data_IF_097342360970
#
_entry.id   IF_097342360970
#
_cell.length_a   1.000
_cell.length_b   1.000
_cell.length_c   1.000
_cell.angle_alpha   90.00
_cell.angle_beta   90.00
_cell.angle_gamma   90.00
#
_symmetry.space_group_name_H-M   'P 1'
#
loop_
_entity.id
_entity.type
_entity.pdbx_description
1 polymer ?
#
# COMPACT_ATOMS: atom_id res chain seq x y z
N UNK A 1 -38.93 -7.80 -26.89
CA UNK A 1 -37.46 -7.95 -26.42
C UNK A 1 -36.59 -6.81 -26.65
N UNK A 2 -36.33 -6.05 -25.34
CA UNK A 2 -35.56 -4.95 -25.40
C UNK A 2 -34.33 -4.83 -24.35
N UNK A 3 -33.16 -5.29 -25.04
CA UNK A 3 -32.34 -5.75 -24.30
C UNK A 3 -31.62 -3.95 -24.52
N UNK A 4 -31.84 -3.11 -23.18
CA UNK A 4 -30.75 -1.98 -23.23
C UNK A 4 -29.81 -2.41 -22.18
N UNK A 5 -28.29 -1.90 -22.90
CA UNK A 5 -26.95 -2.92 -22.42
C UNK A 5 -26.44 -1.78 -21.44
N UNK A 6 -26.78 -1.90 -20.03
CA UNK A 6 -26.26 -0.80 -19.46
C UNK A 6 -24.50 -0.41 -18.88
N UNK A 7 -24.31 0.42 -20.14
CA UNK A 7 -22.63 0.85 -20.04
C UNK A 7 -22.36 0.87 -18.97
N UNK A 8 -21.32 0.16 -17.96
CA UNK A 8 -20.85 0.56 -16.70
C UNK A 8 -19.94 1.93 -17.26
N UNK A 9 -19.50 2.85 -16.54
CA UNK A 9 -18.57 4.06 -16.57
C UNK A 9 -17.81 3.43 -15.72
N UNK A 10 -16.60 3.16 -16.23
CA UNK A 10 -15.27 3.21 -15.74
C UNK A 10 -14.88 4.08 -16.00
N UNK A 11 -15.18 4.90 -13.95
CA UNK A 11 -14.56 6.21 -13.90
C UNK A 11 -12.63 6.08 -13.91
N UNK A 12 -11.94 6.40 -14.20
CA UNK A 12 -10.47 6.64 -14.06
C UNK A 12 -10.22 6.60 -12.96
N UNK A 13 -9.94 5.36 -12.09
CA UNK A 13 -9.15 5.97 -10.64
C UNK A 13 -7.43 6.64 -10.84
N UNK A 14 -7.90 8.20 -10.87
CA UNK A 14 -6.61 8.48 -10.81
C UNK A 14 -5.38 8.25 -9.55
N UNK A 15 -4.42 7.05 -9.99
CA UNK A 15 -3.40 7.15 -9.58
C UNK A 15 -2.58 7.94 -9.06
N UNK A 16 -2.91 8.37 -8.20
CA UNK A 16 -1.58 9.45 -7.95
C UNK A 16 -0.25 9.07 -8.38
N UNK A 17 0.36 9.61 -9.29
CA UNK A 17 1.82 9.59 -9.50
C UNK A 17 2.64 8.84 -8.25
N UNK A 18 2.94 7.74 -8.73
CA UNK A 18 4.10 7.39 -7.36
C UNK A 18 5.54 7.97 -7.82
N UNK A 19 5.59 9.31 -7.28
CA UNK A 19 7.08 9.93 -7.56
C UNK A 19 8.32 9.12 -6.72
N UNK A 20 9.33 8.68 -7.49
CA UNK A 20 10.45 8.35 -6.75
C UNK A 20 11.08 9.35 -5.85
N UNK A 21 11.46 8.71 -4.78
CA UNK A 21 12.17 9.61 -3.77
C UNK A 21 13.37 9.77 -4.34
N UNK A 22 14.01 10.81 -4.33
CA UNK A 22 15.10 11.13 -4.86
C UNK A 22 16.33 11.08 -3.92
N UNK A 23 16.87 9.89 -3.90
CA UNK A 23 18.34 9.52 -2.67
C UNK A 23 19.37 9.97 -3.66
N UNK A 24 20.14 10.02 -2.90
CA UNK A 24 21.57 9.86 -3.12
C UNK A 24 22.25 8.83 -4.13
N UNK A 25 23.15 8.77 -5.05
CA UNK A 25 23.79 7.85 -5.73
C UNK A 25 24.59 6.71 -4.34
N UNK A 26 24.84 5.57 -4.23
CA UNK A 26 24.62 4.73 -5.72
C UNK A 26 23.41 4.09 -6.06
N UNK A 27 22.34 4.84 -5.82
CA UNK A 27 20.95 4.34 -5.31
C UNK A 27 20.38 2.62 -5.02
N UNK A 28 21.35 2.16 -4.23
CA UNK A 28 21.12 0.97 -3.44
C UNK A 28 20.93 1.16 -1.74
N UNK A 29 19.92 1.85 -1.99
CA UNK A 29 19.34 2.45 -0.65
C UNK A 29 18.75 0.53 0.17
N UNK A 30 18.68 0.12 1.03
CA UNK A 30 18.13 -0.98 1.58
C UNK A 30 17.09 -0.19 2.10
N UNK A 31 15.80 -0.78 2.72
CA UNK A 31 14.82 -0.28 3.95
C UNK A 31 16.05 -0.92 5.29
N UNK A 32 16.01 0.38 6.06
CA UNK A 32 16.54 0.53 7.69
C UNK A 32 16.13 -0.90 8.05
N UNK A 33 16.88 -1.47 9.35
CA UNK A 33 16.24 -2.36 9.87
C UNK A 33 15.07 -2.04 10.96
N UNK A 34 14.67 -0.90 10.94
CA UNK A 34 12.92 -0.96 11.29
C UNK A 34 11.81 -1.00 10.29
N UNK A 35 12.23 -1.90 9.45
CA UNK A 35 11.56 -2.62 8.07
C UNK A 35 11.00 -3.72 8.43
N UNK A 36 12.15 -4.49 9.22
CA UNK A 36 12.37 -5.81 9.25
C UNK A 36 12.46 -6.60 10.64
N UNK A 37 12.12 -7.40 10.71
CA UNK A 37 11.69 -8.85 11.87
C UNK A 37 11.91 -8.41 13.39
N UNK A 38 13.53 -7.90 13.59
CA UNK A 38 14.06 -7.59 14.76
C UNK A 38 13.15 -6.08 15.67
N UNK A 39 13.05 -5.35 14.48
CA UNK A 39 12.24 -3.87 14.80
C UNK A 39 10.53 -3.40 14.24
N UNK A 40 10.22 -4.82 14.08
CA UNK A 40 8.33 -4.40 13.66
C UNK A 40 8.03 -4.30 15.12
N UNK A 41 7.11 -3.56 15.04
CA UNK A 41 5.89 -2.53 15.87
C UNK A 41 4.93 -3.71 15.98
N UNK A 42 4.36 -3.76 15.16
CA UNK A 42 3.20 -5.01 14.67
C UNK A 42 2.98 -5.28 12.90
N UNK A 43 2.44 -6.40 12.98
CA UNK A 43 2.21 -7.32 11.39
C UNK A 43 0.87 -7.30 11.40
N UNK A 44 0.52 -7.36 10.28
CA UNK A 44 -1.14 -7.26 9.46
C UNK A 44 -1.22 -8.56 8.61
N UNK A 45 -2.47 -9.06 8.76
CA UNK A 45 -2.37 -9.89 7.80
C UNK A 45 -4.01 -9.76 7.28
N UNK A 46 -4.25 -10.44 6.00
CA UNK A 46 -5.89 -10.19 5.21
C UNK A 46 -5.96 -10.93 4.80
N UNK A 47 -7.61 -11.49 4.08
CA UNK A 47 -7.50 -12.19 2.79
C UNK A 47 -7.47 -11.36 1.55
N UNK A 48 -6.59 -11.76 0.28
CA UNK A 48 -6.46 -11.24 -0.91
C UNK A 48 -7.80 -10.20 -1.17
N UNK A 49 -8.97 -11.55 -1.34
CA UNK A 49 -10.43 -10.75 -1.76
C UNK A 49 -10.83 -9.39 -0.79
N UNK A 50 -10.46 -9.18 0.32
CA UNK A 50 -10.45 -8.12 1.28
C UNK A 50 -10.48 -6.62 1.15
N UNK A 51 -9.01 -6.64 0.03
CA UNK A 51 -8.59 -5.63 -0.38
C UNK A 51 -7.59 -5.44 -1.62
N UNK A 52 -8.00 -4.23 -2.31
CA UNK A 52 -6.90 -3.93 -3.18
C UNK A 52 -5.70 -3.70 -2.81
N UNK A 53 -4.76 -3.94 -3.61
CA UNK A 53 -2.85 -3.46 -3.60
C UNK A 53 -3.14 -1.62 -2.43
N UNK A 54 -3.89 -1.06 -2.94
CA UNK A 54 -4.35 0.34 -2.77
C UNK A 54 -4.92 0.17 -1.23
N UNK A 55 -6.08 -0.26 -1.34
CA UNK A 55 -6.72 -0.29 0.13
C UNK A 55 -5.87 -1.12 1.06
N UNK A 56 -4.88 -2.24 0.86
CA UNK A 56 -4.37 -2.66 1.47
C UNK A 56 -2.90 -1.40 2.52
N UNK A 57 -2.59 -1.11 1.21
CA UNK A 57 -1.54 -0.03 2.08
C UNK A 57 -2.45 1.23 2.67
N UNK A 58 -3.11 1.48 2.34
CA UNK A 58 -4.04 2.40 2.95
C UNK A 58 -4.38 2.00 4.27
N UNK A 59 -5.00 0.70 4.86
CA UNK A 59 -5.33 0.30 6.18
C UNK A 59 -3.66 0.16 6.72
N UNK A 60 -2.76 -0.69 6.50
CA UNK A 60 -1.19 -0.57 7.23
C UNK A 60 -0.74 0.78 7.43
N UNK A 61 -1.18 1.84 6.82
CA UNK A 61 -0.79 2.92 7.14
C UNK A 61 -1.50 3.66 8.17
N UNK A 62 -2.66 3.29 8.35
CA UNK A 62 -3.87 3.59 9.17
C UNK A 62 -3.62 3.18 10.39
N UNK A 63 -3.15 1.92 10.33
CA UNK A 63 -2.47 1.00 11.48
C UNK A 63 -1.27 1.66 12.54
N UNK A 64 -0.29 2.04 11.50
CA UNK A 64 0.61 2.91 11.89
C UNK A 64 0.57 3.64 12.73
N UNK A 65 -0.33 4.57 12.02
CA UNK A 65 -0.26 6.06 12.73
C UNK A 65 -1.34 5.96 13.72
N UNK A 66 -1.73 4.85 14.42
CA UNK A 66 -2.06 4.62 15.94
C UNK A 66 -0.88 4.32 16.83
N UNK A 67 0.56 4.45 16.65
CA UNK A 67 1.33 3.87 17.45
C UNK A 67 2.70 5.85 17.48
N UNK A 68 2.72 5.94 18.17
CA UNK A 68 3.49 7.20 18.37
C UNK A 68 5.21 6.60 17.88
N UNK A 69 5.55 6.15 18.20
CA UNK A 69 6.61 5.69 17.65
C UNK A 69 6.43 5.15 15.86
N UNK A 70 5.49 5.00 15.33
CA UNK A 70 5.72 4.46 14.14
C UNK A 70 6.36 5.71 12.66
N UNK A 71 7.37 5.74 12.29
CA UNK A 71 8.06 6.46 11.31
C UNK A 71 7.54 5.78 10.03
N UNK A 72 7.46 4.60 9.96
CA UNK A 72 7.34 3.95 8.02
C UNK A 72 6.16 2.75 8.68
N UNK A 73 6.07 2.04 7.23
CA UNK A 73 5.27 1.51 6.82
C UNK A 73 5.93 0.15 5.89
N UNK A 74 5.70 -1.16 5.78
CA UNK A 74 6.66 -1.70 4.52
C UNK A 74 5.15 -2.66 4.62
N UNK A 75 4.51 -3.11 3.09
CA UNK A 75 3.27 -3.87 2.73
C UNK A 75 3.09 -4.33 1.82
N UNK A 76 2.93 -5.53 1.41
CA UNK A 76 3.02 -6.58 0.57
C UNK A 76 1.46 -6.86 -0.04
N UNK A 77 1.45 -6.89 -1.05
CA UNK A 77 0.31 -7.67 -1.54
C UNK A 77 0.66 -8.91 -2.76
N UNK A 78 0.36 -10.11 -2.48
CA UNK A 78 0.21 -11.39 -3.44
C UNK A 78 -0.41 -10.59 -4.65
N UNK A 79 -0.12 -10.78 -6.27
CA UNK A 79 -0.85 -10.17 -7.43
C UNK A 79 -1.30 -10.89 -7.94
#
# INVERSE_FOLDING_TARGET
>A
MKTAALLAALAPIALAALQPLALAPPADWAAGSRLFPAEVIAGYHANLTTHTRDSWAAYVLEQCRGFDACDSTVSYSEV
#
